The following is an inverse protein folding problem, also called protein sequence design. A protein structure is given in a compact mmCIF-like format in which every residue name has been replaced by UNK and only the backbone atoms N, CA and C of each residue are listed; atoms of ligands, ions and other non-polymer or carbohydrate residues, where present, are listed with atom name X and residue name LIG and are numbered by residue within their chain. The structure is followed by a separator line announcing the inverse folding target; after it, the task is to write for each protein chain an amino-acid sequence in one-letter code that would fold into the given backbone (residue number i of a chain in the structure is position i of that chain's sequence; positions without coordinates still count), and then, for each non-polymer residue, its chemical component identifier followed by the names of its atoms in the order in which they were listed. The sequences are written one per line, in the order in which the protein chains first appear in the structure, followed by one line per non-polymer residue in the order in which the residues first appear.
data_IF_513090150022
#
_entry.id   IF_513090150022
#
_cell.length_a   1.000
_cell.length_b   1.000
_cell.length_c   1.000
_cell.angle_alpha   90.00
_cell.angle_beta   90.00
_cell.angle_gamma   90.00
#
_symmetry.space_group_name_H-M   'P 1'
#
loop_
_entity.id
_entity.type
_entity.pdbx_description
1 polymer ?
#
# COMPACT_ATOMS: atom_id res chain seq x y z
N UNK A 1 0.78 40.04 21.75
CA UNK A 1 1.14 38.73 21.35
C UNK A 1 1.07 38.39 19.67
N UNK A 2 1.93 38.18 18.94
CA UNK A 2 2.87 37.75 17.36
C UNK A 2 1.90 36.54 17.70
N UNK A 3 1.20 36.65 16.74
CA UNK A 3 0.25 35.51 15.70
C UNK A 3 1.38 34.50 14.58
N UNK A 4 1.18 33.31 14.81
CA UNK A 4 2.27 32.78 13.93
C UNK A 4 2.16 33.03 12.76
N UNK A 5 1.41 33.30 11.74
CA UNK A 5 0.90 33.92 10.50
C UNK A 5 2.75 35.00 9.83
N UNK A 6 3.33 35.09 9.07
CA UNK A 6 4.43 35.52 8.43
C UNK A 6 5.36 35.42 9.71
N UNK A 7 5.47 34.46 10.84
CA UNK A 7 7.09 34.42 11.02
C UNK A 7 7.54 33.05 11.39
N UNK A 8 8.52 33.09 11.38
CA UNK A 8 8.98 31.51 11.34
C UNK A 8 8.84 31.09 12.59
N UNK A 9 8.01 30.07 12.41
CA UNK A 9 8.10 29.35 13.37
C UNK A 9 8.39 27.54 13.21
N UNK A 10 9.00 27.54 14.38
CA UNK A 10 9.54 25.97 13.89
C UNK A 10 8.87 25.03 13.74
N UNK A 11 8.92 23.80 13.78
CA UNK A 11 7.97 22.17 13.88
C UNK A 11 8.70 22.05 15.20
N UNK A 12 7.54 21.37 15.94
CA UNK A 12 7.88 20.68 16.98
C UNK A 12 8.87 19.36 16.83
N UNK A 13 9.18 19.10 16.12
CA UNK A 13 9.81 17.28 15.73
C UNK A 13 11.19 17.63 14.79
N UNK A 14 11.52 19.33 15.07
CA UNK A 14 12.34 19.81 14.34
C UNK A 14 14.02 19.45 15.11
N UNK A 15 13.65 19.74 16.06
CA UNK A 15 14.61 19.01 17.44
C UNK A 15 15.31 17.81 17.31
N UNK A 16 14.19 16.86 17.19
CA UNK A 16 14.53 15.44 17.19
C UNK A 16 14.93 14.91 15.97
N UNK A 17 14.32 15.34 14.76
CA UNK A 17 15.00 15.17 13.72
C UNK A 17 16.67 15.53 13.25
N UNK A 18 16.78 16.60 13.75
CA UNK A 18 18.29 17.26 13.54
C UNK A 18 19.05 16.57 14.45
N UNK A 19 18.24 15.96 15.64
CA UNK A 19 19.63 15.48 16.82
C UNK A 19 19.62 14.28 16.27
N UNK A 20 19.07 13.34 15.44
CA UNK A 20 18.97 12.04 15.26
C UNK A 20 18.04 11.05 15.98
N UNK A 21 17.23 11.79 16.64
CA UNK A 21 16.32 10.96 17.42
C UNK A 21 14.67 10.65 16.72
N UNK A 22 15.00 10.98 15.55
CA UNK A 22 13.99 10.71 14.66
C UNK A 22 13.53 9.23 14.37
N UNK A 23 12.48 8.89 14.32
CA UNK A 23 11.84 7.37 14.00
C UNK A 23 11.13 7.50 12.75
N UNK A 24 11.12 7.43 11.73
CA UNK A 24 10.89 6.74 10.65
C UNK A 24 9.93 5.11 9.95
N UNK A 25 9.36 5.21 9.32
CA UNK A 25 8.61 3.93 9.50
C UNK A 25 9.60 2.86 9.02
N UNK A 26 11.31 2.65 8.63
CA UNK A 26 12.04 2.61 8.21
C UNK A 26 12.91 2.29 9.38
N UNK A 27 13.15 2.78 10.56
CA UNK A 27 13.39 2.78 10.73
C UNK A 27 13.47 1.55 12.38
N UNK A 28 12.09 1.32 12.33
CA UNK A 28 11.05 0.75 13.07
C UNK A 28 11.88 -0.95 12.86
N UNK A 29 12.50 -1.29 13.77
CA UNK A 29 12.54 -2.85 13.91
C UNK A 29 11.65 -3.30 15.36
N UNK A 30 10.95 -4.14 14.60
CA UNK A 30 10.21 -5.36 15.79
C UNK A 30 10.93 -7.03 15.20
N UNK A 31 10.72 -7.13 17.01
CA UNK A 31 11.18 -8.95 16.54
C UNK A 31 9.73 -9.43 15.69
N UNK A 32 10.57 -10.63 14.53
CA UNK A 32 9.87 -11.19 13.65
C UNK A 32 9.43 -10.39 12.67
N UNK A 33 9.65 -9.18 12.32
CA UNK A 33 9.23 -8.30 11.21
C UNK A 33 10.02 -8.75 10.25
N UNK A 34 8.93 -9.14 8.98
CA UNK A 34 8.91 -9.61 7.57
C UNK A 34 8.72 -8.44 6.50
N UNK A 35 9.32 -8.05 5.56
CA UNK A 35 9.40 -7.31 4.57
C UNK A 35 8.26 -7.30 3.14
N UNK A 36 7.55 -6.70 3.17
CA UNK A 36 6.54 -6.69 1.87
C UNK A 36 7.50 -5.75 1.03
N UNK A 37 7.39 -6.89 -0.27
CA UNK A 37 7.62 -6.03 -1.69
C UNK A 37 6.49 -6.49 -2.55
N UNK A 38 6.42 -5.05 -3.38
CA UNK A 38 5.34 -5.03 -4.84
C UNK A 38 5.89 -5.32 -5.60
N UNK A 39 5.68 -6.16 -6.70
CA UNK A 39 5.61 -6.69 -8.05
C UNK A 39 4.89 -5.72 -8.83
N UNK A 40 5.25 -4.89 -9.83
CA UNK A 40 4.51 -4.30 -10.37
C UNK A 40 4.55 -4.53 -11.78
N UNK A 41 3.25 -3.96 -12.21
CA UNK A 41 3.42 -4.35 -13.79
C UNK A 41 3.99 -3.71 -14.69
N UNK A 42 4.74 -4.00 -16.11
CA UNK A 42 5.22 -3.01 -16.63
C UNK A 42 4.01 -2.43 -17.94
N UNK A 43 3.26 -2.81 -18.06
CA UNK A 43 2.55 -2.65 -18.57
C UNK A 43 1.29 -1.70 -17.79
N UNK A 44 0.95 -0.43 -18.52
CA UNK A 44 -0.39 0.62 -17.93
C UNK A 44 -1.49 0.37 -17.58
N UNK A 45 -2.07 -0.62 -18.45
CA UNK A 45 -3.01 -1.30 -18.88
C UNK A 45 -3.11 -2.83 -19.47
N UNK A 46 -3.48 -3.33 -19.00
CA UNK A 46 -3.23 -4.57 -19.91
C UNK A 46 -4.42 -5.82 -19.02
N UNK A 47 -4.85 -6.86 -19.55
CA UNK A 47 -5.28 -7.94 -18.60
C UNK A 47 -4.78 -9.10 -18.27
N UNK A 48 -4.36 -9.46 -16.85
CA UNK A 48 -3.87 -10.50 -16.84
C UNK A 48 -4.64 -11.63 -16.49
N UNK A 49 -3.75 -12.60 -17.77
CA UNK A 49 -4.13 -14.04 -17.97
C UNK A 49 -3.68 -14.86 -16.94
N UNK A 50 -2.14 -14.97 -16.14
CA UNK A 50 -1.99 -15.64 -15.38
C UNK A 50 -0.53 -15.04 -14.25
N UNK A 51 -0.54 -15.65 -13.26
CA UNK A 51 0.24 -15.15 -12.09
C UNK A 51 1.27 -16.51 -11.91
N UNK A 52 2.12 -16.61 -12.40
CA UNK A 52 2.79 -18.07 -11.95
C UNK A 52 3.66 -17.49 -10.71
N UNK A 53 3.50 -18.50 -9.74
CA UNK A 53 4.19 -17.82 -7.78
C UNK A 53 4.48 -19.12 -7.44
N UNK A 54 5.00 -20.25 -8.47
CA UNK A 54 5.45 -21.73 -7.62
C UNK A 54 6.84 -21.65 -7.95
N UNK A 55 7.74 -20.76 -8.32
CA UNK A 55 8.55 -20.70 -8.65
C UNK A 55 9.43 -20.08 -7.16
N UNK A 56 8.94 -18.63 -7.09
CA UNK A 56 9.13 -17.81 -5.89
C UNK A 56 8.65 -18.20 -4.79
N UNK A 57 7.66 -19.14 -4.71
CA UNK A 57 7.13 -19.93 -2.99
C UNK A 57 8.26 -20.92 -2.74
N UNK A 58 9.49 -21.38 -3.89
CA UNK A 58 10.40 -22.03 -3.43
C UNK A 58 11.58 -21.13 -3.00
N UNK A 59 11.58 -20.40 -3.30
CA UNK A 59 12.91 -19.15 -3.41
C UNK A 59 13.40 -19.35 -1.56
N UNK A 60 14.20 -19.26 -0.97
CA UNK A 60 14.88 -19.00 0.08
C UNK A 60 14.38 -17.88 0.88
N UNK A 61 13.51 -17.53 1.55
CA UNK A 61 13.57 -16.45 2.47
C UNK A 61 12.38 -15.92 1.97
N UNK A 62 10.87 -16.17 1.16
CA UNK A 62 10.17 -15.65 0.56
C UNK A 62 8.98 -16.90 2.01
N UNK A 63 8.14 -16.00 2.63
CA UNK A 63 7.13 -16.43 3.39
C UNK A 63 6.03 -16.73 2.98
N UNK A 64 5.50 -15.68 2.34
CA UNK A 64 4.24 -15.93 1.65
C UNK A 64 3.88 -15.29 -0.03
N UNK A 65 3.24 -15.16 -0.31
CA UNK A 65 2.88 -14.51 -1.59
C UNK A 65 1.22 -14.10 -1.66
N UNK A 66 1.28 -12.59 -1.71
CA UNK A 66 -0.28 -12.22 -1.72
C UNK A 66 -0.66 -11.92 -3.41
N UNK A 67 -1.56 -12.91 -3.83
CA UNK A 67 -2.29 -12.30 -5.37
C UNK A 67 -3.48 -11.75 -4.45
N UNK A 68 -4.23 -10.28 -6.02
CA UNK A 68 -5.18 -10.28 -5.98
C UNK A 68 -6.50 -11.42 -5.71
N UNK A 69 -6.79 -12.33 -6.22
CA UNK A 69 -7.39 -13.49 -5.88
C UNK A 69 -7.32 -14.01 -4.95
N UNK A 70 -6.08 -14.64 -3.80
CA UNK A 70 -5.88 -14.82 -2.65
C UNK A 70 -6.68 -13.69 -1.88
N UNK A 71 -6.71 -12.59 -1.49
CA UNK A 71 -7.44 -11.50 -1.15
C UNK A 71 -8.50 -11.39 -0.81
N UNK A 72 -9.01 -11.61 -1.82
CA UNK A 72 -10.28 -11.90 -2.56
C UNK A 72 -11.22 -12.91 -1.38
N UNK A 73 -10.21 -14.39 -1.46
CA UNK A 73 -10.92 -15.31 -0.96
C UNK A 73 -10.86 -15.41 0.91
N UNK A 74 -9.83 -14.27 1.14
CA UNK A 74 -9.65 -14.17 2.47
C UNK A 74 -10.78 -12.68 3.29
N UNK A 75 -11.49 -12.43 1.70
CA UNK A 75 -12.13 -11.47 2.34
C UNK A 75 -12.03 -9.98 1.91
N UNK A 76 -10.84 -9.45 1.94
CA UNK A 76 -9.56 -8.18 1.78
C UNK A 76 -10.12 -7.95 0.44
N UNK A 77 -10.68 -7.61 -0.76
CA UNK A 77 -10.93 -7.37 -1.96
C UNK A 77 -11.20 -6.29 -2.31
N UNK A 78 -11.48 -5.27 -1.43
CA UNK A 78 -11.54 -3.91 -1.77
C UNK A 78 -11.16 -2.50 -1.00
N UNK A 79 -10.52 -1.84 -1.21
CA UNK A 79 -10.06 -0.30 -0.68
C UNK A 79 -11.36 -0.14 -0.31
N UNK A 80 -11.67 0.25 1.56
CA UNK A 80 -12.96 1.15 2.42
C UNK A 80 -13.24 2.44 1.30
N UNK A 81 -14.45 2.64 0.73
CA UNK A 81 -14.44 4.36 0.08
C UNK A 81 -15.09 4.63 1.56
N UNK A 82 -14.58 6.41 1.50
CA UNK A 82 -15.40 6.83 2.39
C UNK A 82 -16.60 7.48 2.04
N UNK A 83 -17.85 6.66 1.17
CA UNK A 83 -19.24 7.32 1.08
C UNK A 83 -20.12 8.10 1.63
N UNK A 84 -19.44 9.09 2.64
CA UNK A 84 -20.44 9.65 3.61
C UNK A 84 -20.89 11.38 2.57
N UNK A 85 -21.17 11.14 0.91
CA UNK A 85 -20.85 12.06 0.32
C UNK A 85 -22.31 12.00 -0.49
N UNK A 86 -23.74 12.14 -0.51
CA UNK A 86 -24.83 11.98 -0.94
C UNK A 86 -25.04 12.76 -2.41
N UNK A 87 -25.17 12.15 -3.99
CA UNK A 87 -26.07 12.82 -4.50
C UNK A 87 -27.51 14.04 -4.40
N UNK A 88 -27.57 14.83 -5.50
CA UNK A 88 -28.40 15.88 -4.63
C UNK A 88 -29.78 15.04 -4.56
N UNK A 89 -29.84 14.24 -5.07
CA UNK A 89 -31.27 13.46 -5.48
C UNK A 89 -31.75 12.28 -3.96
N UNK A 90 -30.49 12.65 -3.52
CA UNK A 90 -30.32 11.83 -2.05
C UNK A 90 -29.75 10.01 -2.14
N UNK A 91 -29.60 10.21 -3.43
CA UNK A 91 -28.77 8.49 -3.69
C UNK A 91 -27.33 8.56 -3.22
N UNK A 92 -26.84 7.57 -3.08
CA UNK A 92 -25.37 7.34 -2.33
C UNK A 92 -24.43 7.30 -3.52
N UNK A 93 -23.00 8.39 -3.26
CA UNK A 93 -22.36 8.40 -4.30
C UNK A 93 -21.77 7.15 -4.90
N UNK A 94 -21.88 7.09 -6.24
CA UNK A 94 -20.92 5.97 -7.41
C UNK A 94 -19.72 5.95 -6.91
N UNK A 95 -19.12 4.80 -5.79
CA UNK A 95 -18.40 4.97 -5.01
C UNK A 95 -17.56 3.27 -6.24
N UNK A 96 -16.52 4.01 -7.32
CA UNK A 96 -15.93 3.17 -7.65
C UNK A 96 -14.88 1.83 -6.74
N UNK A 97 -15.50 0.81 -6.82
CA UNK A 97 -14.63 -0.39 -6.09
C UNK A 97 -13.16 -0.42 -6.60
N UNK A 98 -12.22 -0.29 -5.76
CA UNK A 98 -10.56 -0.28 -6.16
C UNK A 98 -9.94 -1.32 -5.03
N UNK A 99 -9.80 -2.61 -5.81
CA UNK A 99 -9.52 -3.64 -4.98
C UNK A 99 -8.26 -3.34 -5.22
N UNK A 100 -7.44 -3.90 -3.86
CA UNK A 100 -6.22 -3.91 -3.03
C UNK A 100 -4.85 -4.15 -3.97
N UNK A 101 -5.32 -5.45 -4.56
CA UNK A 101 -4.53 -6.17 -5.30
C UNK A 101 -5.17 -5.99 -6.48
N UNK A 102 -4.42 -6.08 -7.86
CA UNK A 102 -4.90 -6.52 -9.18
C UNK A 102 -4.73 -7.84 -9.21
N UNK A 103 -6.59 -8.09 -9.85
CA UNK A 103 -6.54 -9.99 -9.90
C UNK A 103 -7.41 -9.80 -11.52
N UNK A 104 -8.08 -8.93 -12.18
CA UNK A 104 -8.35 -9.31 -13.27
C UNK A 104 -7.61 -8.41 -14.26
N UNK A 105 -7.24 -7.21 -14.06
CA UNK A 105 -6.86 -6.43 -15.13
C UNK A 105 -5.76 -5.41 -14.22
N UNK A 106 -4.69 -4.94 -14.78
CA UNK A 106 -3.93 -4.07 -14.34
C UNK A 106 -4.52 -2.49 -15.06
N UNK A 107 -4.28 -1.38 -14.36
CA UNK A 107 -4.95 -0.30 -14.34
C UNK A 107 -3.99 0.70 -14.28
N UNK A 108 -3.89 1.83 -14.89
CA UNK A 108 -2.71 3.05 -14.68
C UNK A 108 -3.22 3.56 -13.28
N UNK A 109 -2.01 4.20 -12.53
CA UNK A 109 -1.95 5.15 -11.50
C UNK A 109 -2.51 4.41 -10.42
N UNK A 110 -2.71 3.22 -10.35
CA UNK A 110 -3.26 2.64 -8.72
C UNK A 110 -3.34 1.04 -8.62
N UNK A 111 -2.87 0.30 -9.52
CA UNK A 111 -2.77 -1.11 -9.15
C UNK A 111 -2.04 -1.56 -9.81
N UNK A 112 -0.50 -0.98 -9.76
CA UNK A 112 0.41 -2.02 -10.83
C UNK A 112 0.67 -3.07 -9.39
N UNK A 113 0.08 -3.61 -8.28
CA UNK A 113 1.05 -3.71 -7.32
C UNK A 113 1.00 -5.26 -7.15
N UNK A 114 1.51 -6.38 -7.10
CA UNK A 114 1.57 -7.69 -6.74
C UNK A 114 2.35 -7.42 -5.37
N UNK A 115 1.59 -8.08 -4.50
CA UNK A 115 2.81 -7.99 -2.93
C UNK A 115 3.68 -9.66 -2.86
N UNK A 116 4.72 -9.99 -2.60
CA UNK A 116 5.75 -10.75 -2.34
C UNK A 116 6.51 -9.91 -1.02
N UNK A 117 5.65 -10.93 0.35
CA UNK A 117 6.52 -10.81 1.30
C UNK A 117 7.73 -11.73 1.41
N UNK A 118 9.01 -10.80 1.03
CA UNK A 118 9.94 -11.16 1.39
C UNK A 118 11.05 -10.94 2.86
N UNK A 119 11.39 -12.07 3.31
CA UNK A 119 12.14 -12.04 4.62
C UNK A 119 13.70 -11.46 4.16
N UNK A 120 13.97 -10.16 4.83
CA UNK A 120 15.15 -9.98 4.10
C UNK A 120 16.31 -10.91 4.78
N UNK A 121 17.07 -11.38 4.23
CA UNK A 121 18.52 -12.60 4.44
C UNK A 121 19.55 -11.14 4.65
N UNK A 122 19.90 -11.45 5.76
CA UNK A 122 21.43 -10.77 6.58
C UNK A 122 22.06 -11.43 6.11
#
# INVERSE_FOLDING_TARGET
MKFAVGQPVTRVEDTRLITGQGKFTDDQKLPNMVHGVFTRSPYAHAKIVSINIDEAKKMPGVIDIFTGERLQEDGLSHMSVIDFLQNKDGSPMNASKRPILASDRVRPVSYTHLTLPTKRIV
#
